data_IF_035536219560
#
_entry.id   IF_035536219560
#
_cell.length_a   1.000
_cell.length_b   1.000
_cell.length_c   1.000
_cell.angle_alpha   90.00
_cell.angle_beta   90.00
_cell.angle_gamma   90.00
#
_symmetry.space_group_name_H-M   'P 1'
#
loop_
_entity.id
_entity.type
_entity.pdbx_description
1 polymer ?
#
# COMPACT_ATOMS: atom_id res chain seq x y z
N UNK A 1 -1.17 23.23 9.74
CA UNK A 1 -1.20 21.38 9.36
C UNK A 1 -0.92 20.79 10.72
N UNK A 2 -1.82 19.66 11.07
CA UNK A 2 -2.01 19.30 11.81
C UNK A 2 -0.58 17.82 12.03
N UNK A 3 0.45 18.11 13.10
CA UNK A 3 0.98 16.90 13.03
C UNK A 3 0.57 15.68 13.05
N UNK A 4 0.62 14.69 12.35
CA UNK A 4 0.03 13.61 12.11
C UNK A 4 0.87 12.95 13.11
N UNK A 5 0.10 12.38 14.30
CA UNK A 5 0.19 11.83 16.01
C UNK A 5 1.24 10.39 15.76
N UNK A 6 1.88 10.14 14.40
CA UNK A 6 3.03 9.14 14.55
C UNK A 6 3.95 8.88 15.83
N UNK A 7 4.08 7.58 16.18
CA UNK A 7 5.06 6.97 16.96
C UNK A 7 6.04 6.19 16.55
N UNK A 8 7.27 6.50 17.10
CA UNK A 8 7.99 5.12 16.72
C UNK A 8 7.61 3.92 17.32
N UNK A 9 7.84 2.79 16.47
CA UNK A 9 7.22 1.16 16.77
C UNK A 9 5.74 1.46 16.46
N UNK A 10 4.94 2.24 16.24
CA UNK A 10 3.81 1.89 15.20
C UNK A 10 3.76 1.42 13.81
N UNK A 11 2.95 0.56 13.72
CA UNK A 11 2.53 -0.35 12.71
C UNK A 11 1.50 0.12 11.56
N UNK A 12 2.04 0.57 10.40
CA UNK A 12 1.40 1.41 9.21
C UNK A 12 1.08 0.11 8.23
N UNK A 13 0.67 -0.03 7.40
CA UNK A 13 0.27 -0.95 6.41
C UNK A 13 0.46 -0.42 5.22
N UNK A 14 1.31 -0.90 4.56
CA UNK A 14 1.05 -0.85 3.14
C UNK A 14 0.34 -1.80 2.30
N UNK A 15 -0.63 -1.32 1.31
CA UNK A 15 -1.28 -2.38 0.18
C UNK A 15 -0.61 -1.84 -0.92
N UNK A 16 -0.48 -3.12 -1.74
CA UNK A 16 -0.14 -3.27 -3.04
C UNK A 16 -0.27 -4.06 -4.23
N UNK A 17 -0.09 -4.48 -5.05
CA UNK A 17 -0.07 -5.81 -6.06
C UNK A 17 1.13 -6.34 -6.13
N UNK A 18 1.35 -7.55 -5.67
CA UNK A 18 2.62 -8.67 -5.97
C UNK A 18 3.07 -8.72 -7.37
N UNK A 19 4.56 -7.77 -7.23
CA UNK A 19 4.70 -8.18 -8.63
C UNK A 19 4.58 -9.92 -9.13
N UNK A 20 5.17 -10.84 -8.18
CA UNK A 20 5.31 -12.73 -8.24
C UNK A 20 3.82 -12.96 -7.90
N UNK A 21 3.16 -13.15 -7.12
CA UNK A 21 1.69 -13.09 -6.87
C UNK A 21 0.59 -12.75 -7.96
N UNK A 22 1.00 -11.56 -8.15
CA UNK A 22 -0.31 -10.78 -9.50
C UNK A 22 -1.47 -10.31 -8.67
N UNK A 23 -1.21 -10.60 -7.45
CA UNK A 23 -2.60 -10.71 -6.30
C UNK A 23 -2.11 -9.26 -4.91
N UNK A 24 -3.21 -8.51 -5.03
CA UNK A 24 -3.21 -7.70 -4.04
C UNK A 24 -2.74 -8.21 -2.53
N UNK A 25 -2.11 -7.46 -1.51
CA UNK A 25 -1.40 -7.60 -0.21
C UNK A 25 -1.31 -6.68 0.58
N UNK A 26 -1.96 -7.10 1.66
CA UNK A 26 -1.76 -5.89 3.03
C UNK A 26 -0.18 -6.34 3.59
N UNK A 27 0.48 -5.46 3.94
CA UNK A 27 2.04 -5.91 4.63
C UNK A 27 1.90 -5.05 5.68
N UNK A 28 2.60 -5.32 6.82
CA UNK A 28 2.60 -4.39 7.60
C UNK A 28 4.49 -3.70 7.93
N UNK A 29 4.41 -2.74 8.36
CA UNK A 29 5.46 -1.75 8.58
C UNK A 29 5.34 -1.31 9.60
N UNK A 30 6.98 -1.56 10.37
CA UNK A 30 7.16 -0.74 12.10
C UNK A 30 7.59 0.68 11.32
N UNK A 31 7.38 1.83 12.09
CA UNK A 31 7.70 3.35 12.09
C UNK A 31 9.46 3.25 12.51
N UNK A 32 10.11 3.42 12.20
CA UNK A 32 11.58 4.50 12.94
C UNK A 32 11.76 5.26 13.37
N UNK A 33 10.89 6.34 12.57
CA UNK A 33 11.42 7.53 12.37
C UNK A 33 10.24 8.48 11.94
N UNK A 34 9.82 9.76 12.22
CA UNK A 34 8.67 10.17 12.08
C UNK A 34 9.18 11.81 11.66
N UNK A 35 9.43 11.79 10.66
CA UNK A 35 9.83 13.34 10.01
C UNK A 35 8.55 14.23 10.16
N UNK A 36 9.15 15.69 9.44
CA UNK A 36 7.71 16.39 9.17
C UNK A 36 6.39 16.17 8.71
N UNK A 37 7.23 15.33 7.07
CA UNK A 37 6.14 15.15 5.97
C UNK A 37 6.25 13.78 5.96
N UNK A 38 6.91 12.59 6.16
CA UNK A 38 7.29 11.52 6.06
C UNK A 38 7.35 10.48 7.12
N UNK A 39 7.48 9.42 7.35
CA UNK A 39 7.77 8.43 8.14
C UNK A 39 8.40 7.72 7.84
N UNK A 40 9.88 6.72 8.41
CA UNK A 40 10.36 6.27 7.69
C UNK A 40 9.87 4.64 8.58
N UNK A 41 10.51 3.44 7.76
CA UNK A 41 9.56 2.52 8.34
C UNK A 41 10.70 1.22 7.84
N UNK A 42 10.66 -0.08 8.53
CA UNK A 42 11.15 -0.94 8.06
C UNK A 42 9.81 -2.26 7.78
N UNK A 43 10.02 -2.74 7.31
CA UNK A 43 8.65 -4.43 6.57
C UNK A 43 9.17 -4.93 5.67
N UNK A 44 8.05 -5.88 5.11
CA UNK A 44 8.40 -6.50 3.93
C UNK A 44 7.45 -5.54 2.52
N UNK A 45 8.07 -5.48 2.07
CA UNK A 45 7.90 -4.46 0.57
C UNK A 45 6.52 -5.54 0.09
N UNK A 46 5.77 -5.17 -0.98
CA UNK A 46 4.65 -5.47 -1.59
C UNK A 46 5.14 -5.74 -2.68
N UNK A 47 5.99 -5.33 -3.24
CA UNK A 47 6.41 -5.80 -4.72
C UNK A 47 7.41 -7.28 -4.58
N UNK A 48 8.68 -6.94 -4.12
CA UNK A 48 8.96 -7.92 -3.80
C UNK A 48 8.97 -8.97 -2.99
N UNK A 49 8.40 -8.39 -1.77
CA UNK A 49 8.15 -9.46 -0.55
C UNK A 49 9.42 -9.50 0.17
N UNK A 50 10.30 -8.61 0.10
CA UNK A 50 11.57 -8.77 1.14
C UNK A 50 11.80 -7.71 1.97
N UNK A 51 12.58 -8.14 3.44
CA UNK A 51 12.74 -7.27 4.00
C UNK A 51 13.42 -6.13 3.71
N UNK A 52 12.98 -5.04 3.78
CA UNK A 52 13.21 -3.36 3.07
C UNK A 52 13.05 -2.49 4.12
N UNK A 53 13.53 -1.14 3.95
CA UNK A 53 13.27 0.00 4.41
C UNK A 53 12.33 1.26 3.52
N UNK A 54 11.05 1.52 3.56
CA UNK A 54 10.27 2.43 3.28
C UNK A 54 9.79 3.27 4.01
N UNK A 55 9.78 4.86 3.18
CA UNK A 55 9.58 6.21 2.92
C UNK A 55 8.02 6.39 2.60
N UNK A 56 7.48 6.77 3.63
CA UNK A 56 5.77 6.98 3.44
C UNK A 56 5.78 8.42 3.88
N UNK A 57 5.25 9.09 2.72
CA UNK A 57 4.72 10.91 2.77
C UNK A 57 3.42 10.58 3.14
N UNK A 58 3.03 11.58 4.34
CA UNK A 58 1.81 12.05 4.71
C UNK A 58 0.61 12.34 3.61
N UNK A 59 1.44 13.33 2.38
CA UNK A 59 0.48 13.38 1.60
C UNK A 59 0.02 12.52 0.60
N UNK A 60 0.83 11.16 0.43
CA UNK A 60 0.01 10.16 0.05
C UNK A 60 -0.62 9.12 1.51
N UNK A 61 -1.12 9.41 2.63
CA UNK A 61 -1.90 8.44 3.25
C UNK A 61 -3.14 8.42 2.77
N UNK A 62 -3.92 7.27 2.39
CA UNK A 62 -5.27 6.81 2.05
C UNK A 62 -5.21 7.38 0.84
N UNK A 63 -4.90 7.47 -0.06
CA UNK A 63 -4.74 8.22 -1.53
C UNK A 63 -5.02 7.16 -2.53
N UNK A 64 -5.90 6.40 -2.28
CA UNK A 64 -6.49 4.77 -3.04
C UNK A 64 -6.96 5.25 -4.23
N UNK A 65 -6.50 4.93 -5.13
CA UNK A 65 -7.11 5.27 -6.84
C UNK A 65 -7.21 4.27 -7.66
N UNK A 66 -8.25 3.83 -8.11
CA UNK A 66 -8.67 2.55 -8.71
C UNK A 66 -8.24 2.95 -10.61
N UNK A 67 -8.45 4.37 -10.54
CA UNK A 67 -7.69 4.69 -12.31
C UNK A 67 -7.24 4.33 -12.44
N UNK A 68 -5.38 4.58 -11.46
CA UNK A 68 -4.30 4.13 -11.49
C UNK A 68 -3.96 2.83 -11.65
N UNK A 69 -5.01 1.80 -10.95
CA UNK A 69 -4.49 0.43 -10.65
C UNK A 69 -4.82 -0.08 -12.38
N UNK A 70 -5.71 0.55 -13.02
CA UNK A 70 -6.26 0.06 -14.51
C UNK A 70 -5.14 0.59 -15.19
N UNK A 71 -4.27 1.39 -15.05
CA UNK A 71 -3.61 1.94 -16.26
C UNK A 71 -1.92 1.45 -15.49
N UNK A 72 -1.64 1.56 -14.59
CA UNK A 72 0.08 1.97 -14.16
C UNK A 72 0.30 0.46 -14.16
N UNK A 73 1.18 -0.28 -13.92
CA UNK A 73 2.16 -1.67 -13.59
C UNK A 73 2.41 -1.63 -12.51
N UNK A 74 2.37 -0.87 -11.15
CA UNK A 74 2.15 -0.91 -10.16
C UNK A 74 1.32 0.18 -9.45
N UNK A 75 0.59 -0.21 -8.03
CA UNK A 75 -0.29 0.75 -7.32
C UNK A 75 0.15 0.48 -5.99
N UNK A 76 0.38 1.34 -4.99
CA UNK A 76 0.46 1.12 -3.84
C UNK A 76 -0.68 2.13 -3.52
N UNK A 77 -1.04 1.51 -1.99
CA UNK A 77 -1.43 3.15 -0.76
C UNK A 77 -1.00 2.23 0.13
N UNK A 78 -0.45 3.73 1.35
CA UNK A 78 -0.48 3.28 2.61
C UNK A 78 -1.46 4.02 3.36
N UNK A 79 -1.46 3.32 4.86
CA UNK A 79 -3.01 3.79 5.92
C UNK A 79 -2.20 3.53 7.30
N UNK A 80 -3.19 4.01 8.51
CA UNK A 80 -2.35 3.29 9.85
C UNK A 80 -3.35 2.77 10.17
N UNK A 81 -4.46 2.61 9.54
CA UNK A 81 -5.40 1.76 9.66
C UNK A 81 -5.93 0.33 9.24
N UNK A 82 -5.71 -0.66 9.94
CA UNK A 82 -5.66 -1.98 9.54
C UNK A 82 -6.82 -2.13 8.99
N UNK A 83 -8.30 -1.52 8.98
CA UNK A 83 -9.55 -1.89 8.38
C UNK A 83 -9.51 -1.24 7.39
N UNK A 84 -9.08 -0.56 7.05
CA UNK A 84 -8.91 0.47 5.72
C UNK A 84 -7.48 -0.29 5.07
N UNK A 85 -6.82 -0.49 5.26
CA UNK A 85 -5.94 -1.51 4.37
C UNK A 85 -6.49 -3.17 3.68
N UNK A 86 -7.53 -3.15 4.70
CA UNK A 86 -8.04 -4.85 4.41
C UNK A 86 -9.24 -4.54 3.06
N UNK A 87 -10.16 -3.28 3.21
CA UNK A 87 -10.65 -2.44 2.39
C UNK A 87 -10.17 -2.25 1.49
N UNK A 88 -8.79 -1.35 1.46
CA UNK A 88 -8.26 -1.10 -0.18
C UNK A 88 -7.56 -2.55 -0.97
N UNK A 89 -7.51 -3.58 0.19
CA UNK A 89 -6.80 -4.78 -0.44
C UNK A 89 -8.09 -5.12 -0.79
N UNK A 90 -9.28 -5.37 -0.74
CA UNK A 90 -10.65 -6.48 -1.94
C UNK A 90 -10.49 -5.23 -2.89
N UNK A 91 -10.78 -3.86 -2.47
CA UNK A 91 -10.57 -3.15 -3.84
C UNK A 91 -9.76 -3.43 -4.82
N UNK A 92 -8.47 -3.46 -4.75
CA UNK A 92 -7.67 -4.32 -5.39
C UNK A 92 -8.14 -5.06 -6.07
N UNK A 93 -8.66 -6.05 -5.43
CA UNK A 93 -8.74 -7.78 -6.29
C UNK A 93 -9.76 -7.63 -7.17
N UNK A 94 -10.74 -6.83 -6.57
CA UNK A 94 -12.08 -6.74 -7.73
C UNK A 94 -11.41 -6.17 -8.55
N UNK A 95 -10.77 -4.98 -8.74
CA UNK A 95 -10.10 -4.57 -10.07
C UNK A 95 -8.91 -5.30 -11.11
N UNK A 96 -8.72 -5.82 -9.76
CA UNK A 96 -7.22 -6.97 -10.35
C UNK A 96 -8.02 -8.08 -11.01
N UNK A 97 -8.50 -8.71 -10.83
CA UNK A 97 -9.96 -9.52 -11.33
C UNK A 97 -10.78 -9.11 -12.72
N UNK A 98 -11.28 -8.27 -12.24
CA UNK A 98 -11.91 -8.02 -13.93
C UNK A 98 -10.62 -6.89 -14.95
N UNK A 99 -9.57 -7.01 -14.20
CA UNK A 99 -8.46 -6.88 -15.54
C UNK A 99 -8.30 -8.14 -16.31
N UNK A 100 -8.03 -9.31 -15.52
CA UNK A 100 -7.75 -10.57 -15.85
C UNK A 100 -8.81 -11.23 -16.68
N UNK A 101 -10.07 -10.67 -16.45
CA UNK A 101 -11.19 -11.20 -17.22
C UNK A 101 -11.50 -10.40 -18.60
N UNK A 102 -11.23 -9.20 -18.41
CA UNK A 102 -10.94 -8.65 -20.02
C UNK A 102 -9.87 -8.83 -20.53
N UNK A 103 -8.40 -9.30 -20.31
CA UNK A 103 -7.78 -10.17 -20.70
C UNK A 103 -7.75 -11.24 -21.29
N UNK A 104 -8.91 -11.91 -21.05
CA UNK A 104 -9.18 -13.36 -21.33
C UNK A 104 -10.15 -13.50 -22.22
N UNK A 105 -10.89 -12.09 -22.55
CA UNK A 105 -12.34 -12.03 -23.01
C UNK A 105 -12.11 -11.44 -25.03
N UNK A 106 -10.74 -11.29 -24.67
CA UNK A 106 -10.07 -10.82 -25.93
C UNK A 106 -9.51 -11.56 -27.17
#
# INVERSE_FOLDING_TARGET
MDQSNFKIGQIVYQVGVNILSQLPEVQEHKVLCVGTKSIYTTGKDVHFHYNSESTFFFSFMDVFNPDELLNAFAHTVWTDDREKAEKYCSKMLEIVQYKNNLKKAG
#
